data_IF_473187719969
#
_entry.id   IF_473187719969
#
_cell.length_a   1.000
_cell.length_b   1.000
_cell.length_c   1.000
_cell.angle_alpha   90.00
_cell.angle_beta   90.00
_cell.angle_gamma   90.00
#
_symmetry.space_group_name_H-M   'P 1'
#
loop_
_entity.id
_entity.type
_entity.pdbx_description
1 polymer ?
#
# COMPACT_ATOMS: atom_id res chain seq x y z
N UNK A 1 72.85 11.19 1.63
CA UNK A 1 72.48 10.71 0.32
C UNK A 1 70.66 11.26 -0.24
N UNK A 2 70.63 11.77 -0.80
CA UNK A 2 69.05 12.18 -1.13
C UNK A 2 68.16 13.07 -0.54
N UNK A 3 68.38 14.37 -1.44
CA UNK A 3 66.80 15.20 -1.18
C UNK A 3 64.98 14.77 -1.46
N UNK A 4 64.42 15.98 -1.87
CA UNK A 4 63.95 17.05 -0.85
C UNK A 4 62.95 17.10 -0.30
N UNK A 5 62.36 18.12 0.13
CA UNK A 5 60.62 18.45 0.80
C UNK A 5 59.98 18.88 -0.69
N UNK A 6 59.30 18.73 -1.31
CA UNK A 6 58.35 19.15 -2.25
C UNK A 6 56.46 18.98 -1.94
N UNK A 7 56.04 20.30 -1.82
CA UNK A 7 54.71 20.96 -2.52
C UNK A 7 53.29 19.60 -1.87
N UNK A 8 52.25 20.64 -1.14
CA UNK A 8 50.90 20.48 -1.54
C UNK A 8 50.27 20.36 -3.02
N UNK A 9 50.06 19.31 -3.41
CA UNK A 9 48.69 19.32 -4.35
C UNK A 9 47.74 19.31 -3.37
N UNK A 10 46.55 19.97 -4.22
CA UNK A 10 45.02 20.24 -3.56
C UNK A 10 44.32 18.94 -4.17
N UNK A 11 44.20 18.07 -4.08
CA UNK A 11 43.45 17.36 -4.68
C UNK A 11 41.67 17.88 -3.54
N UNK A 12 41.03 19.05 -4.48
CA UNK A 12 39.94 19.16 -4.79
C UNK A 12 39.23 18.44 -5.57
N UNK A 13 37.90 18.30 -5.40
CA UNK A 13 37.56 17.92 -7.07
C UNK A 13 36.64 16.64 -6.86
N UNK A 14 37.03 15.54 -6.31
CA UNK A 14 36.15 14.46 -6.44
C UNK A 14 34.81 13.80 -5.62
N UNK A 15 33.97 14.91 -4.81
CA UNK A 15 33.10 14.54 -4.85
C UNK A 15 31.90 15.62 -5.21
N UNK A 16 31.84 16.17 -6.18
CA UNK A 16 30.91 16.84 -6.88
C UNK A 16 29.97 15.83 -8.28
N UNK A 17 29.90 15.40 -7.74
CA UNK A 17 28.97 13.85 -8.85
C UNK A 17 28.07 12.54 -8.66
N UNK A 18 27.87 12.67 -7.13
CA UNK A 18 26.88 11.55 -6.47
C UNK A 18 25.79 12.85 -6.56
N UNK A 19 24.62 12.57 -7.49
CA UNK A 19 23.64 13.17 -7.98
C UNK A 19 22.56 11.93 -6.72
N UNK A 20 21.85 12.98 -5.50
CA UNK A 20 21.11 11.77 -4.40
C UNK A 20 20.39 11.76 -5.62
N UNK A 21 20.78 10.23 -5.63
CA UNK A 21 19.74 9.20 -6.00
C UNK A 21 18.11 9.10 -5.04
N UNK A 22 17.27 10.01 -5.76
CA UNK A 22 16.33 10.02 -5.17
C UNK A 22 15.76 8.86 -5.12
N UNK A 23 15.29 8.36 -3.54
CA UNK A 23 15.12 7.37 -3.21
C UNK A 23 13.34 6.96 -3.42
N UNK A 24 13.18 6.31 -4.91
CA UNK A 24 11.95 6.25 -5.19
C UNK A 24 10.85 5.24 -4.23
N UNK A 25 10.06 6.67 -3.55
CA UNK A 25 9.10 5.54 -2.63
C UNK A 25 8.82 4.52 -2.63
N UNK A 26 8.60 3.98 -1.63
CA UNK A 26 7.29 2.44 -2.03
C UNK A 26 6.04 2.94 -2.39
N UNK A 27 5.45 2.54 -3.13
CA UNK A 27 4.07 2.49 -4.21
C UNK A 27 3.33 2.08 -3.05
N UNK A 28 2.66 3.34 -2.47
CA UNK A 28 1.27 3.44 -1.77
C UNK A 28 0.48 2.88 -2.22
N UNK A 29 -0.15 1.83 -1.49
CA UNK A 29 -0.99 0.93 -2.24
C UNK A 29 -2.20 1.04 -1.33
N UNK A 30 -3.94 0.87 -2.05
CA UNK A 30 -4.67 0.66 -0.87
C UNK A 30 -5.32 -1.18 -1.64
N UNK A 31 -5.28 -1.50 -0.80
CA UNK A 31 -5.66 -3.45 -1.54
C UNK A 31 -7.28 -3.47 -0.94
N UNK A 32 -8.18 -3.87 -1.96
CA UNK A 32 -9.03 -4.18 -1.75
C UNK A 32 -9.49 -5.76 -2.48
N UNK A 33 -9.79 -6.38 -1.02
CA UNK A 33 -10.69 -7.63 -1.09
C UNK A 33 -10.97 -8.76 -0.18
N UNK A 34 -11.37 -9.69 -0.68
CA UNK A 34 -12.08 -10.50 0.72
C UNK A 34 -12.81 -11.98 0.62
N UNK A 35 -12.15 -12.51 -0.56
CA UNK A 35 -12.27 -13.97 -0.39
C UNK A 35 -10.55 -14.98 -0.30
N UNK A 36 -10.80 -15.74 0.21
CA UNK A 36 -9.17 -16.49 0.33
C UNK A 36 -8.39 -16.68 -0.90
N UNK A 37 -8.83 -15.99 -1.88
CA UNK A 37 -7.74 -16.55 -3.49
C UNK A 37 -7.05 -14.76 -3.21
N UNK A 38 -8.00 -13.80 -2.78
CA UNK A 38 -7.34 -12.72 -2.44
C UNK A 38 -5.94 -12.29 -1.72
N UNK A 39 -5.55 -13.60 -0.35
CA UNK A 39 -4.76 -13.45 0.31
C UNK A 39 -3.20 -13.70 -0.22
N UNK A 40 -3.27 -14.88 -0.77
CA UNK A 40 -1.59 -14.25 -1.26
C UNK A 40 -0.98 -13.65 -2.44
N UNK A 41 -2.23 -12.48 -3.03
CA UNK A 41 -1.52 -11.41 -3.43
C UNK A 41 -1.48 -10.40 -2.58
N UNK A 42 -2.33 -10.26 -1.53
CA UNK A 42 -2.33 -9.16 -0.61
C UNK A 42 -0.68 -9.56 0.36
N UNK A 43 -0.21 -10.75 0.58
CA UNK A 43 1.12 -11.02 1.07
C UNK A 43 2.37 -10.47 0.56
N UNK A 44 1.96 -11.09 -0.79
CA UNK A 44 2.81 -10.32 -2.42
C UNK A 44 3.24 -9.04 -2.47
N UNK A 45 2.12 -8.11 -2.37
CA UNK A 45 1.43 -6.99 -2.38
C UNK A 45 2.37 -6.22 -1.40
N UNK A 46 2.34 -6.59 0.03
CA UNK A 46 2.89 -6.40 0.99
C UNK A 46 4.44 -6.42 1.00
N UNK A 47 4.91 -7.06 0.26
CA UNK A 47 6.54 -6.96 0.52
C UNK A 47 7.13 -6.46 -0.27
N UNK A 48 6.50 -6.20 -1.77
CA UNK A 48 6.44 -4.94 -2.62
C UNK A 48 6.60 -3.46 -2.82
N UNK A 49 5.35 -3.07 -2.08
CA UNK A 49 4.87 -1.97 -1.82
C UNK A 49 4.75 -1.55 -0.52
N UNK A 50 4.29 -0.13 -0.26
CA UNK A 50 3.45 0.24 1.12
C UNK A 50 2.28 -0.01 1.52
N UNK A 51 1.57 -0.90 1.98
CA UNK A 51 -0.21 -1.03 1.73
C UNK A 51 -0.51 -0.04 3.06
N UNK A 52 -1.07 1.15 2.60
CA UNK A 52 -1.15 1.95 3.68
C UNK A 52 -2.55 1.67 4.23
N UNK A 53 -3.97 0.70 3.55
CA UNK A 53 -4.71 0.76 3.42
C UNK A 53 -5.43 -0.43 3.24
N UNK A 54 -6.18 -1.21 4.03
CA UNK A 54 -7.07 -2.57 3.20
C UNK A 54 -8.28 -2.58 3.38
N UNK A 55 -9.56 -2.71 2.22
CA UNK A 55 -10.08 -2.57 2.12
C UNK A 55 -10.96 -4.37 1.43
N UNK A 56 -11.84 -5.00 2.66
CA UNK A 56 -12.75 -5.93 2.77
C UNK A 56 -14.52 -5.84 3.15
N UNK A 57 -15.30 -6.73 3.12
CA UNK A 57 -16.27 -6.65 3.30
C UNK A 57 -16.51 -6.66 4.58
N UNK A 58 -17.79 -6.35 5.41
CA UNK A 58 -18.43 -6.15 6.38
C UNK A 58 -18.20 -8.12 6.86
N UNK A 59 -18.05 -8.46 8.27
CA UNK A 59 -17.85 -9.58 8.46
C UNK A 59 -19.50 -10.39 8.42
N UNK A 60 -19.51 -11.26 7.93
CA UNK A 60 -21.40 -11.56 7.06
C UNK A 60 -21.50 -13.37 8.28
N UNK A 61 -22.95 -13.87 8.70
CA UNK A 61 -23.38 -14.88 8.73
C UNK A 61 -22.95 -15.83 7.51
N UNK A 62 -22.27 -17.42 8.19
CA UNK A 62 -22.02 -18.50 6.81
C UNK A 62 -22.26 -18.93 7.77
N UNK A 63 -22.79 -19.91 6.88
CA UNK A 63 -22.88 -21.78 7.49
C UNK A 63 -24.17 -21.79 8.07
N UNK A 64 -24.67 -22.97 8.10
CA UNK A 64 -26.14 -23.21 8.88
C UNK A 64 -26.72 -22.29 10.45
N UNK A 65 -25.86 -22.68 10.95
CA UNK A 65 -25.68 -21.82 12.75
C UNK A 65 -25.01 -20.42 11.87
N UNK A 66 -25.24 -19.59 11.07
CA UNK A 66 -25.01 -18.08 11.44
C UNK A 66 -24.28 -17.31 11.89
N UNK A 67 -22.88 -17.66 12.42
CA UNK A 67 -21.87 -17.38 13.18
C UNK A 67 -21.23 -16.17 12.56
N UNK A 68 -20.86 -15.36 12.42
CA UNK A 68 -20.14 -14.29 12.17
C UNK A 68 -18.46 -14.41 11.60
N UNK A 69 -18.33 -14.49 10.27
CA UNK A 69 -17.02 -14.85 10.25
C UNK A 69 -16.47 -13.91 9.60
N UNK A 70 -15.09 -13.34 10.12
CA UNK A 70 -14.09 -12.18 9.59
C UNK A 70 -13.70 -13.04 8.23
N UNK A 71 -13.58 -11.86 6.93
CA UNK A 71 -13.48 -12.18 5.70
C UNK A 71 -11.82 -12.85 6.05
N UNK A 72 -11.13 -13.75 4.81
CA UNK A 72 -9.91 -13.85 4.91
C UNK A 72 -9.27 -13.17 4.91
N UNK A 73 -8.99 -12.27 3.82
CA UNK A 73 -8.56 -11.03 4.03
C UNK A 73 -8.35 -10.34 5.40
N UNK A 74 -9.01 -9.73 5.81
CA UNK A 74 -9.49 -9.23 6.98
C UNK A 74 -8.36 -10.26 8.53
N UNK A 75 -8.50 -11.37 8.55
CA UNK A 75 -8.06 -12.72 9.62
C UNK A 75 -6.07 -12.04 9.18
N UNK A 76 -6.09 -12.13 7.72
CA UNK A 76 -4.45 -12.19 7.30
C UNK A 76 -3.77 -10.86 7.41
N UNK A 77 -5.04 -9.54 7.17
CA UNK A 77 -4.39 -8.34 7.30
C UNK A 77 -4.41 -7.90 9.09
N UNK A 78 -4.82 -8.53 9.76
CA UNK A 78 -4.96 -8.06 11.22
C UNK A 78 -3.71 -8.88 11.74
N UNK A 79 -2.93 -10.00 11.22
CA UNK A 79 -1.56 -10.58 11.29
C UNK A 79 -0.63 -9.99 11.19
N UNK A 80 -1.01 -9.18 10.12
CA UNK A 80 0.24 -8.28 9.60
C UNK A 80 0.14 -6.75 10.25
N UNK A 81 -0.11 -6.52 10.94
CA UNK A 81 -1.09 -5.37 11.56
C UNK A 81 -1.67 -4.34 10.49
N UNK A 82 -2.25 -4.64 9.89
CA UNK A 82 -2.25 -3.64 8.68
C UNK A 82 -3.50 -3.12 8.80
N UNK A 83 -3.54 -1.37 8.36
CA UNK A 83 -4.82 -0.86 8.89
C UNK A 83 -5.81 -1.24 7.72
N UNK A 84 -7.07 -1.48 8.53
CA UNK A 84 -8.30 -2.24 7.43
C UNK A 84 -9.58 -1.10 7.80
N UNK A 85 -10.69 -0.81 6.66
CA UNK A 85 -11.72 -0.53 7.21
C UNK A 85 -12.54 -1.59 6.00
N UNK A 86 -13.71 -1.98 6.65
CA UNK A 86 -15.09 -2.57 6.08
C UNK A 86 -16.65 -1.72 6.21
N UNK A 87 -16.53 -0.98 4.94
CA UNK A 87 -17.65 -0.17 4.85
C UNK A 87 -18.83 -0.98 3.87
N UNK A 88 -19.83 -0.70 4.66
CA UNK A 88 -21.03 -1.51 4.26
C UNK A 88 -21.28 -1.49 3.00
N UNK A 89 -20.92 0.24 2.42
CA UNK A 89 -21.35 0.75 0.92
C UNK A 89 -20.57 1.74 0.34
N UNK A 90 -19.74 1.17 -0.62
CA UNK A 90 -19.50 2.20 -1.06
C UNK A 90 -19.45 3.78 -2.10
N UNK A 91 -20.65 3.24 -2.73
CA UNK A 91 -21.06 4.36 -3.30
C UNK A 91 -21.70 5.10 -2.34
N UNK A 92 -22.15 6.30 -2.93
CA UNK A 92 -22.56 7.52 -2.01
C UNK A 92 -21.60 7.49 0.07
N UNK A 93 -20.79 6.82 -0.09
CA UNK A 93 -20.60 6.71 1.66
C UNK A 93 -19.16 7.94 1.82
N UNK A 94 -19.33 9.22 2.26
CA UNK A 94 -18.39 10.03 1.83
C UNK A 94 -17.38 9.76 3.35
N UNK A 95 -17.75 9.15 4.25
CA UNK A 95 -16.95 8.73 5.53
C UNK A 95 -15.60 7.86 4.90
N UNK A 96 -16.27 6.58 4.12
CA UNK A 96 -15.24 5.39 3.76
C UNK A 96 -14.66 6.47 2.10
N UNK A 97 -14.88 7.41 1.55
CA UNK A 97 -14.14 8.09 0.31
C UNK A 97 -12.97 9.25 1.49
N UNK A 98 -12.99 9.27 2.56
CA UNK A 98 -12.40 10.32 3.13
C UNK A 98 -10.79 9.14 3.94
N UNK A 99 -11.50 8.04 4.09
CA UNK A 99 -10.60 7.25 4.45
C UNK A 99 -9.51 7.02 3.21
N UNK A 100 -10.20 6.27 2.07
CA UNK A 100 -9.52 6.56 0.92
C UNK A 100 -8.91 7.50 0.71
N UNK A 101 -9.30 8.96 0.81
CA UNK A 101 -8.65 9.83 0.33
C UNK A 101 -6.91 9.88 1.05
N UNK A 102 -7.18 9.66 2.37
CA UNK A 102 -6.77 10.24 3.28
C UNK A 102 -5.37 8.91 3.58
N UNK A 103 -5.28 7.62 2.80
CA UNK A 103 -4.16 6.69 2.72
C UNK A 103 -3.49 7.07 1.53
N UNK A 104 -4.24 7.94 0.40
CA UNK A 104 -3.22 8.55 -0.58
C UNK A 104 -2.64 7.75 -1.35
N UNK A 105 -3.62 6.95 -1.97
CA UNK A 105 -2.80 5.99 -2.91
C UNK A 105 -1.78 6.23 -4.11
N UNK A 106 -1.25 5.71 -4.25
CA UNK A 106 -0.71 5.48 -5.66
C UNK A 106 -1.43 4.56 -6.79
N UNK A 107 -2.08 3.59 -6.04
CA UNK A 107 -2.58 2.74 -6.97
C UNK A 107 -3.68 1.67 -5.36
N UNK A 108 -4.70 1.29 -6.69
CA UNK A 108 -6.16 0.69 -5.95
C UNK A 108 -5.67 -0.81 -6.43
N UNK A 109 -5.54 -1.76 -5.72
CA UNK A 109 -5.09 -2.72 -6.18
C UNK A 109 -6.69 -3.96 -5.48
N UNK A 110 -7.41 -4.06 -6.61
CA UNK A 110 -8.80 -4.70 -6.80
C UNK A 110 -8.97 -6.62 -6.64
N UNK A 111 -8.97 -7.24 -5.80
CA UNK A 111 -9.02 -8.38 -6.19
C UNK A 111 -10.55 -9.27 -5.45
N UNK A 112 -11.22 -9.64 -6.12
CA UNK A 112 -12.58 -10.31 -6.01
C UNK A 112 -13.47 -10.10 -4.72
N UNK A 113 -13.25 -7.82 -4.67
CA UNK A 113 -13.58 -7.27 -3.68
C UNK A 113 -15.56 -7.55 -3.83
N UNK A 114 -16.03 -7.52 -4.99
CA UNK A 114 -17.51 -8.06 -4.93
C UNK A 114 -18.78 -6.92 -5.07
N UNK A 115 -17.75 -5.85 -4.83
CA UNK A 115 -18.67 -4.58 -4.87
C UNK A 115 -18.35 -3.51 -5.77
N UNK A 116 -19.35 -2.72 -6.75
CA UNK A 116 -19.46 -2.11 -8.03
C UNK A 116 -18.30 -0.52 -7.27
N UNK A 117 -17.45 -0.12 -7.76
CA UNK A 117 -16.88 0.86 -7.29
C UNK A 117 -17.22 1.79 -8.11
N UNK A 118 -17.73 3.27 -7.32
CA UNK A 118 -18.10 4.53 -8.15
C UNK A 118 -16.46 5.17 -8.78
N UNK A 119 -17.02 6.23 -9.50
CA UNK A 119 -16.04 6.53 -10.36
C UNK A 119 -14.87 7.91 -9.27
N UNK A 120 -15.35 8.05 -8.30
CA UNK A 120 -14.91 9.01 -7.57
C UNK A 120 -14.00 8.12 -6.42
N UNK A 121 -13.93 6.66 -6.30
CA UNK A 121 -12.83 6.24 -6.11
C UNK A 121 -11.97 5.27 -7.14
N UNK A 122 -12.43 5.22 -8.55
CA UNK A 122 -11.14 4.98 -9.56
C UNK A 122 -10.62 5.79 -9.67
N UNK A 123 -10.86 7.10 -9.68
CA UNK A 123 -10.04 8.46 -9.97
C UNK A 123 -8.78 9.02 -8.82
N UNK A 124 -9.24 8.17 -7.64
CA UNK A 124 -8.29 8.43 -6.98
C UNK A 124 -6.83 8.40 -6.94
N UNK A 125 -6.19 6.59 -7.00
CA UNK A 125 -5.04 6.89 -7.54
C UNK A 125 -4.47 7.49 -8.30
N UNK A 126 -3.11 7.54 -7.94
CA UNK A 126 -2.42 8.94 -9.11
C UNK A 126 -2.31 8.07 -9.91
N UNK A 127 -2.06 6.17 -10.13
CA UNK A 127 -1.51 5.85 -11.38
C UNK A 127 -3.05 4.79 -11.34
N UNK A 128 -4.08 5.41 -11.56
CA UNK A 128 -5.12 4.54 -12.24
C UNK A 128 -6.09 5.16 -11.96
#
# INVERSE_FOLDING_TARGET
MGAPARRRIGRTGLNAGLQEVKEVGKIRTVFMGTPKVAVPLLSTLNEISEIALVVTQPDRPMGRKQHLHASPVKVHSEKLGLKIVQPEQVKNNPIFLKELQGAKPDVIVIVAYGKILPQSVLELPRMG
#
